data_IF_808796640004
#
_entry.id   IF_808796640004
#
_cell.length_a   1.000
_cell.length_b   1.000
_cell.length_c   1.000
_cell.angle_alpha   90.00
_cell.angle_beta   90.00
_cell.angle_gamma   90.00
#
_symmetry.space_group_name_H-M   'P 1'
#
loop_
_entity.id
_entity.type
_entity.pdbx_description
1 polymer ?
#
# COMPACT_ATOMS: atom_id res chain seq x y z
N UNK A 1 -3.42 -3.56 -2.55
CA UNK A 1 -4.59 -3.37 -2.56
C UNK A 1 -4.92 -2.82 -4.51
N UNK A 2 -5.70 -3.12 -4.87
CA UNK A 2 -5.39 -3.45 -6.46
C UNK A 2 -7.36 -2.12 -6.51
N UNK A 3 -7.15 -1.31 -7.34
CA UNK A 3 -8.20 -0.64 -7.59
C UNK A 3 -8.58 -1.15 -9.34
N UNK A 4 -9.85 -1.88 -9.08
CA UNK A 4 -10.45 -2.40 -10.52
C UNK A 4 -11.98 -2.34 -10.19
N UNK A 5 -12.39 -1.85 -11.77
CA UNK A 5 -13.69 -2.26 -11.67
C UNK A 5 -14.59 -3.23 -12.68
N UNK A 6 -15.31 -3.67 -11.87
CA UNK A 6 -16.07 -5.06 -12.84
C UNK A 6 -16.60 -5.59 -14.37
N UNK A 7 -16.84 -4.20 -14.98
CA UNK A 7 -17.56 -4.40 -16.37
C UNK A 7 -17.15 -3.99 -17.32
N UNK A 8 -15.15 -3.49 -17.45
CA UNK A 8 -14.36 -3.68 -18.60
C UNK A 8 -12.84 -3.75 -18.08
N UNK A 9 -11.46 -4.18 -18.64
CA UNK A 9 -10.33 -4.48 -18.18
C UNK A 9 -10.00 -2.92 -17.51
N UNK A 10 -10.51 -2.47 -16.68
CA UNK A 10 -10.01 -1.01 -15.78
C UNK A 10 -8.42 -1.32 -15.68
N UNK A 11 -7.77 -0.11 -16.56
CA UNK A 11 -6.48 -0.14 -16.08
C UNK A 11 -6.60 0.33 -14.63
N UNK A 12 -5.59 -0.73 -14.02
CA UNK A 12 -4.72 -0.69 -12.70
C UNK A 12 -4.10 1.12 -12.40
N UNK A 13 -4.87 1.54 -11.83
CA UNK A 13 -3.80 3.36 -11.65
C UNK A 13 -2.89 3.25 -10.10
N UNK A 14 -2.73 2.25 -9.24
CA UNK A 14 -1.80 2.25 -8.16
C UNK A 14 -1.62 0.74 -7.92
N UNK A 15 -0.23 0.58 -7.39
CA UNK A 15 -0.76 -0.86 -6.68
C UNK A 15 -0.01 -0.19 -5.22
N UNK A 16 0.21 -0.92 -4.35
CA UNK A 16 0.50 -0.51 -2.95
C UNK A 16 1.17 -2.04 -2.78
N UNK A 17 2.37 -1.55 -2.54
CA UNK A 17 3.22 -2.76 -1.69
C UNK A 17 4.15 -3.29 -0.80
N UNK A 18 5.16 -4.22 -0.46
CA UNK A 18 5.85 -3.32 0.33
C UNK A 18 7.08 -3.47 -0.36
N UNK A 19 8.41 -2.41 0.18
CA UNK A 19 9.66 -2.66 -0.46
C UNK A 19 10.22 -3.76 -1.17
N UNK A 20 9.73 -3.66 -2.68
CA UNK A 20 9.95 -4.85 -3.48
C UNK A 20 10.23 -4.59 -4.93
N UNK A 21 11.55 -4.61 -5.17
CA UNK A 21 12.15 -3.81 -6.13
C UNK A 21 11.92 -4.75 -7.50
N UNK A 22 11.71 -6.10 -7.62
CA UNK A 22 11.15 -6.59 -8.60
C UNK A 22 9.91 -6.71 -8.53
N UNK A 23 8.76 -6.40 -8.17
CA UNK A 23 7.28 -5.92 -8.14
C UNK A 23 7.69 -4.99 -8.88
N UNK A 24 8.12 -4.16 -8.23
CA UNK A 24 8.51 -2.46 -8.99
C UNK A 24 8.82 -2.10 -10.17
N UNK A 25 9.93 -2.92 -10.79
CA UNK A 25 10.15 -3.31 -11.45
C UNK A 25 9.33 -3.76 -13.08
N UNK A 26 8.29 -5.01 -12.61
CA UNK A 26 7.57 -5.61 -12.92
C UNK A 26 6.17 -4.96 -13.63
N UNK A 27 6.02 -4.03 -12.50
CA UNK A 27 4.66 -3.31 -12.65
C UNK A 27 4.53 -1.98 -13.40
N UNK A 28 6.51 -1.56 -13.08
CA UNK A 28 6.22 -0.16 -14.66
C UNK A 28 6.40 -1.14 -15.80
N UNK A 29 7.10 -2.31 -15.81
CA UNK A 29 7.47 -2.81 -17.22
C UNK A 29 5.84 -3.26 -18.06
N UNK A 30 4.89 -3.61 -17.19
CA UNK A 30 3.98 -4.56 -17.35
C UNK A 30 2.36 -3.70 -17.69
N UNK A 31 2.43 -2.54 -16.85
CA UNK A 31 1.52 -1.97 -16.46
C UNK A 31 1.32 -0.96 -16.45
N UNK A 32 2.62 -0.26 -16.26
CA UNK A 32 2.89 1.43 -16.29
C UNK A 32 2.16 2.23 -15.80
N UNK A 33 2.30 1.60 -14.12
CA UNK A 33 1.24 2.15 -12.76
C UNK A 33 2.55 2.81 -11.97
N UNK A 34 1.84 3.92 -11.37
CA UNK A 34 1.91 4.32 -10.11
C UNK A 34 2.28 2.89 -8.62
N UNK A 35 3.48 3.04 -8.47
CA UNK A 35 3.94 2.08 -7.51
C UNK A 35 4.46 2.37 -6.21
N UNK A 36 3.45 2.29 -5.43
CA UNK A 36 3.47 3.36 -3.91
C UNK A 36 4.08 1.96 -2.94
N UNK A 37 5.01 2.48 -1.82
CA UNK A 37 5.69 1.34 -1.11
C UNK A 37 3.96 2.13 0.26
N UNK A 38 3.89 0.84 0.78
CA UNK A 38 3.21 0.99 1.75
C UNK A 38 3.28 1.52 2.78
N UNK A 39 2.97 2.52 3.55
CA UNK A 39 3.40 3.50 4.58
C UNK A 39 3.34 2.90 6.09
N UNK A 40 2.57 1.29 6.13
CA UNK A 40 2.65 0.86 7.33
C UNK A 40 4.07 0.23 7.51
N UNK A 41 4.53 -0.08 6.10
CA UNK A 41 6.21 -1.25 6.14
C UNK A 41 7.15 0.27 6.74
N UNK A 42 6.84 1.07 5.70
CA UNK A 42 7.78 2.22 5.75
C UNK A 42 7.68 2.48 7.53
N UNK A 43 6.96 3.14 7.82
CA UNK A 43 6.91 3.37 9.24
C UNK A 43 7.75 1.80 10.55
N UNK A 44 7.48 1.12 10.04
CA UNK A 44 7.91 -0.03 10.66
C UNK A 44 9.79 0.14 10.28
N UNK A 45 10.11 0.15 9.02
CA UNK A 45 11.64 0.45 8.88
C UNK A 45 12.11 1.60 9.20
N UNK A 46 11.48 2.99 8.85
CA UNK A 46 11.77 3.60 9.95
C UNK A 46 12.18 3.75 11.16
N UNK A 47 11.25 3.23 11.82
CA UNK A 47 11.46 2.79 13.63
C UNK A 47 12.45 1.76 14.32
N UNK A 48 12.91 0.96 12.87
CA UNK A 48 14.06 0.12 13.25
C UNK A 48 14.79 1.03 13.72
N UNK A 49 15.85 1.95 12.41
CA UNK A 49 16.22 2.84 12.55
C UNK A 49 17.16 3.82 13.60
N UNK A 50 16.21 3.82 15.00
CA UNK A 50 16.33 4.45 16.03
C UNK A 50 16.23 3.69 17.29
N UNK A 51 16.66 4.04 18.19
CA UNK A 51 16.50 4.00 19.71
C UNK A 51 15.07 3.70 20.06
N UNK A 52 14.23 2.83 20.90
CA UNK A 52 13.37 3.09 21.40
C UNK A 52 12.64 4.14 22.11
N UNK A 53 13.71 4.97 22.63
CA UNK A 53 13.18 6.73 23.31
C UNK A 53 12.70 7.31 22.08
N UNK A 54 13.48 7.20 21.36
CA UNK A 54 12.94 8.13 20.35
C UNK A 54 12.00 7.90 19.27
N UNK A 55 11.46 6.96 19.31
CA UNK A 55 10.26 6.30 18.56
C UNK A 55 9.07 7.06 18.43
N UNK A 56 8.57 7.65 19.97
CA UNK A 56 7.20 8.90 19.77
C UNK A 56 7.42 9.64 18.82
N UNK A 57 8.98 10.20 19.41
CA UNK A 57 8.93 11.75 18.42
C UNK A 57 8.58 11.17 17.09
N UNK A 58 10.49 10.73 16.76
CA UNK A 58 9.40 10.16 15.11
C UNK A 58 8.25 9.51 14.26
N UNK A 59 7.83 8.65 15.06
CA UNK A 59 6.67 8.58 14.91
C UNK A 59 5.57 9.90 14.45
N UNK A 60 5.44 10.41 15.99
CA UNK A 60 4.50 11.82 15.70
C UNK A 60 4.90 12.89 14.26
N UNK A 61 6.60 13.24 14.15
CA UNK A 61 6.87 13.84 13.37
C UNK A 61 6.33 13.06 11.54
N UNK A 62 6.92 11.96 11.79
CA UNK A 62 6.22 11.16 9.96
C UNK A 62 4.72 10.93 9.87
N UNK A 63 3.60 11.08 11.08
CA UNK A 63 2.82 11.24 10.54
C UNK A 63 2.40 12.44 10.38
N UNK A 64 3.19 13.70 10.86
CA UNK A 64 2.51 15.26 10.89
C UNK A 64 3.14 15.46 9.00
N UNK A 65 4.56 14.56 8.93
CA UNK A 65 4.82 15.13 7.15
C UNK A 65 3.21 14.31 6.46
N UNK A 66 3.18 12.96 6.61
CA UNK A 66 1.84 12.29 5.62
C UNK A 66 0.49 13.31 5.70
N UNK A 67 -0.02 14.00 6.92
CA UNK A 67 -1.22 14.83 7.48
C UNK A 67 -0.96 15.94 6.75
N UNK A 68 -0.50 16.42 5.98
CA UNK A 68 0.12 17.85 5.16
C UNK A 68 -1.41 17.90 4.05
N UNK A 69 -1.71 19.61 3.43
CA UNK A 69 -2.76 19.33 2.38
C UNK A 69 -2.68 18.87 0.82
N UNK A 70 -1.12 18.76 0.93
CA UNK A 70 -0.75 18.79 -0.60
C UNK A 70 0.36 18.00 -0.59
N UNK A 71 1.03 17.49 -1.83
CA UNK A 71 1.90 16.54 -2.06
C UNK A 71 3.27 17.57 -1.71
N UNK A 72 3.46 18.80 -2.53
CA UNK A 72 4.06 19.80 -1.80
C UNK A 72 4.48 20.23 -1.04
N UNK A 73 3.53 20.40 0.28
CA UNK A 73 3.70 20.92 1.50
C UNK A 73 4.55 19.68 2.31
N UNK A 74 3.87 18.06 1.99
CA UNK A 74 4.19 16.65 2.57
C UNK A 74 6.08 16.90 2.12
N UNK A 75 6.13 17.43 0.72
CA UNK A 75 7.24 16.74 0.29
C UNK A 75 8.48 18.17 1.05
N UNK A 76 8.03 19.06 1.37
CA UNK A 76 8.93 20.15 1.79
C UNK A 76 8.55 20.08 3.31
N UNK A 77 7.96 19.27 4.63
CA UNK A 77 8.01 19.01 5.11
C UNK A 77 8.63 17.50 5.58
N UNK A 78 8.74 16.95 4.33
CA UNK A 78 9.74 16.02 4.27
C UNK A 78 11.16 15.82 4.52
N UNK A 79 11.60 17.03 4.02
CA UNK A 79 13.06 17.68 3.82
C UNK A 79 13.55 17.97 4.98
N UNK A 80 12.36 18.85 5.67
CA UNK A 80 12.80 19.26 7.10
C UNK A 80 12.88 18.33 7.85
N UNK A 81 12.37 17.35 8.32
CA UNK A 81 12.52 16.07 8.59
C UNK A 81 14.26 15.49 8.44
N UNK A 82 14.24 15.72 7.53
CA UNK A 82 15.44 14.79 6.85
C UNK A 82 16.44 15.38 7.57
N UNK A 83 16.65 16.97 7.51
CA UNK A 83 17.85 17.77 7.86
C UNK A 83 17.74 17.49 9.50
N UNK A 84 16.53 17.74 9.95
CA UNK A 84 16.14 17.88 11.39
C UNK A 84 16.74 16.35 12.52
N UNK A 85 16.62 15.05 11.59
CA UNK A 85 16.96 14.00 12.12
C UNK A 85 18.30 13.54 11.20
N UNK A 86 19.04 14.04 10.40
CA UNK A 86 20.51 13.35 10.02
C UNK A 86 21.07 13.57 11.01
N UNK A 87 21.68 14.50 11.81
CA UNK A 87 23.01 14.51 13.01
C UNK A 87 23.03 13.22 13.51
N UNK A 88 21.71 12.80 14.29
CA UNK A 88 21.13 12.16 15.29
C UNK A 88 20.96 10.56 14.44
N UNK A 89 20.15 10.68 13.66
CA UNK A 89 19.65 9.65 12.99
C UNK A 89 19.83 9.33 11.43
N UNK A 90 21.35 9.09 11.14
CA UNK A 90 21.97 9.09 9.93
C UNK A 90 20.91 8.39 9.05
N UNK A 91 20.89 7.03 9.52
CA UNK A 91 19.99 5.68 9.01
C UNK A 91 18.85 5.91 8.64
N UNK A 92 17.93 7.20 9.48
CA UNK A 92 16.51 7.46 9.21
C UNK A 92 16.59 8.08 8.30
N UNK A 93 17.39 9.12 8.25
CA UNK A 93 17.52 10.50 7.49
C UNK A 93 17.97 9.85 6.00
N UNK A 94 18.53 8.95 5.61
CA UNK A 94 18.67 8.06 4.52
C UNK A 94 17.79 7.41 3.89
N UNK A 95 16.64 6.54 5.21
CA UNK A 95 16.02 5.83 4.20
C UNK A 95 14.75 6.82 4.08
N UNK A 96 14.78 7.78 4.80
CA UNK A 96 13.60 8.75 4.64
C UNK A 96 14.00 9.32 2.85
N UNK A 97 15.18 9.78 2.68
CA UNK A 97 15.64 10.37 1.38
C UNK A 97 15.45 9.14 0.60
N UNK A 98 15.68 8.20 0.33
CA UNK A 98 15.22 6.84 -0.80
C UNK A 98 13.69 6.79 -0.61
N UNK A 99 12.90 7.03 0.18
CA UNK A 99 11.55 6.46 0.70
C UNK A 99 10.47 7.44 -0.10
N UNK A 100 10.66 8.76 -0.29
CA UNK A 100 9.94 9.98 -0.62
C UNK A 100 8.84 9.68 -1.27
N UNK A 101 9.71 9.78 -2.59
CA UNK A 101 8.60 9.44 -4.31
C UNK A 101 8.24 7.83 -3.92
N UNK A 102 8.46 7.08 -2.62
CA UNK A 102 8.05 5.72 -2.91
C UNK A 102 6.67 5.98 -2.02
N UNK A 103 6.59 6.66 -1.14
CA UNK A 103 5.43 6.53 0.23
C UNK A 103 4.73 8.04 -0.05
N UNK A 104 4.54 9.26 -0.71
CA UNK A 104 3.91 9.98 -0.78
C UNK A 104 3.13 9.75 -2.16
N UNK A 105 3.09 9.07 -3.07
CA UNK A 105 2.39 8.83 -4.62
C UNK A 105 1.41 9.17 -4.12
N UNK A 106 0.44 8.60 -2.66
CA UNK A 106 -1.01 8.74 -2.53
C UNK A 106 -1.52 10.30 -2.92
N UNK A 107 -0.96 11.10 -2.97
CA UNK A 107 -1.33 12.74 -2.58
C UNK A 107 -1.80 13.08 -4.05
N UNK A 108 -0.93 12.57 -5.10
CA UNK A 108 -1.61 12.88 -6.31
C UNK A 108 -2.97 12.41 -6.72
N UNK A 109 -3.45 11.21 -6.01
CA UNK A 109 -4.88 11.11 -6.10
C UNK A 109 -6.16 11.86 -5.31
N UNK A 110 -7.36 11.73 -5.53
CA UNK A 110 -8.46 13.06 -4.56
C UNK A 110 -7.89 12.70 -3.09
N UNK A 111 -8.14 13.81 -2.60
CA UNK A 111 -8.31 13.63 -1.13
C UNK A 111 -9.18 12.95 -0.35
N UNK A 112 -9.89 12.52 -0.50
CA UNK A 112 -11.37 11.73 -0.41
C UNK A 112 -10.75 10.18 0.07
N UNK A 113 -9.84 9.77 -1.14
CA UNK A 113 -9.05 8.13 -1.33
C UNK A 113 -8.20 8.10 -0.20
N UNK A 114 -7.37 9.32 0.13
CA UNK A 114 -5.90 9.19 1.21
C UNK A 114 -6.48 8.28 2.13
N UNK A 115 -7.00 8.77 2.80
CA UNK A 115 -7.36 7.37 4.01
C UNK A 115 -7.56 5.95 3.74
N UNK A 116 -8.33 5.73 2.96
CA UNK A 116 -8.39 4.22 2.06
C UNK A 116 -6.95 3.60 1.41
N UNK A 117 -6.32 4.25 0.76
CA UNK A 117 -4.94 4.28 0.09
C UNK A 117 -4.07 3.59 1.08
N UNK A 118 -4.39 4.70 2.12
CA UNK A 118 -2.40 4.39 2.75
C UNK A 118 -2.86 3.70 4.09
N UNK A 119 -4.97 3.01 4.27
CA UNK A 119 -4.79 2.39 5.52
C UNK A 119 -4.35 1.41 5.29
N UNK A 120 -4.13 -0.25 5.89
CA UNK A 120 -3.61 -1.42 6.07
C UNK A 120 -4.29 -2.10 7.06
N UNK A 121 -5.54 -1.28 7.73
CA UNK A 121 -6.27 -2.03 8.15
C UNK A 121 -7.37 -3.28 7.79
N UNK A 122 -7.79 -3.52 6.89
CA UNK A 122 -8.62 -4.34 6.54
C UNK A 122 -7.89 -5.23 5.78
N UNK A 123 -6.60 -5.43 5.37
CA UNK A 123 -5.30 -6.17 4.92
C UNK A 123 -4.69 -6.34 6.30
N UNK A 124 -4.71 -6.41 7.00
CA UNK A 124 -3.81 -6.74 8.21
C UNK A 124 -5.08 -7.40 9.21
N UNK A 125 -6.51 -7.37 9.06
CA UNK A 125 -7.68 -7.89 9.88
C UNK A 125 -7.79 -9.55 9.11
N UNK A 126 -7.49 -9.37 7.55
CA UNK A 126 -7.82 -10.51 6.77
C UNK A 126 -7.19 -11.82 7.26
N UNK A 127 -5.23 -10.84 6.80
CA UNK A 127 -3.94 -11.70 7.62
C UNK A 127 -4.49 -12.45 9.04
N UNK A 128 -4.94 -11.61 9.70
CA UNK A 128 -5.51 -12.09 11.22
C UNK A 128 -6.59 -13.09 11.08
N UNK A 129 -7.07 -13.26 10.61
CA UNK A 129 -8.16 -14.02 10.18
C UNK A 129 -7.94 -15.51 10.06
N UNK A 130 -7.29 -15.53 8.49
CA UNK A 130 -6.80 -16.71 8.52
C UNK A 130 -5.10 -17.34 9.26
N UNK A 131 -4.26 -16.06 9.85
CA UNK A 131 -3.56 -16.58 10.49
C UNK A 131 -3.96 -17.55 12.17
N UNK A 132 -5.32 -16.82 12.41
CA UNK A 132 -6.04 -17.27 13.66
C UNK A 132 -6.74 -19.11 13.22
N UNK A 133 -6.90 -19.13 11.85
CA UNK A 133 -7.55 -20.30 11.45
C UNK A 133 -6.80 -21.46 10.70
N UNK A 134 -5.52 -20.87 10.35
CA UNK A 134 -4.35 -21.55 9.70
C UNK A 134 -3.61 -22.07 10.99
N UNK A 135 -3.23 -21.53 12.23
CA UNK A 135 -3.05 -22.05 13.37
C UNK A 135 -3.68 -23.08 14.13
N UNK A 136 -4.58 -23.24 13.92
CA UNK A 136 -5.33 -23.99 14.54
C UNK A 136 -4.95 -25.48 13.79
N UNK A 137 -4.44 -25.32 12.15
CA UNK A 137 -4.49 -26.94 11.86
C UNK A 137 -2.86 -26.97 12.66
N UNK A 138 -2.28 -26.56 12.35
CA UNK A 138 -0.76 -26.45 12.63
C UNK A 138 -0.16 -26.79 11.38
N UNK A 139 -0.12 -27.79 11.31
CA UNK A 139 0.74 -28.87 9.79
C UNK A 139 -0.53 -29.40 8.74
N UNK A 140 -0.31 -28.83 7.50
CA UNK A 140 -0.68 -29.52 6.43
C UNK A 140 -0.38 -30.43 5.86
N UNK A 141 -1.34 -31.46 5.26
CA UNK A 141 -0.28 -31.88 4.39
C UNK A 141 -0.28 -31.93 3.26
N UNK A 142 -1.06 -31.33 2.20
CA UNK A 142 0.43 -30.45 1.17
C UNK A 142 -0.62 -29.30 0.66
N UNK A 143 -0.26 -28.85 -0.08
CA UNK A 143 -0.36 -27.40 -0.49
C UNK A 143 -1.61 -27.01 -0.77
N UNK A 144 -2.40 -28.00 -1.25
CA UNK A 144 -3.65 -27.92 -1.88
C UNK A 144 -4.51 -28.09 -1.09
N UNK A 145 -4.25 -28.42 0.26
CA UNK A 145 -5.34 -28.34 1.37
C UNK A 145 -5.67 -27.10 2.27
N UNK A 146 -4.13 -26.26 1.76
CA UNK A 146 -3.64 -25.23 2.27
C UNK A 146 -4.94 -23.98 1.53
N UNK A 147 -4.14 -24.26 0.30
CA UNK A 147 -5.26 -23.69 -0.84
C UNK A 147 -6.89 -24.09 -0.26
N UNK A 148 -7.26 -25.04 -0.24
CA UNK A 148 -8.51 -24.58 0.01
C UNK A 148 -9.37 -24.05 1.68
N UNK A 149 -8.28 -23.92 2.24
CA UNK A 149 -8.71 -23.73 3.76
C UNK A 149 -8.46 -21.73 3.49
N UNK A 150 -7.45 -21.37 2.95
CA UNK A 150 -7.07 -19.89 2.57
C UNK A 150 -8.26 -19.29 1.56
N UNK A 151 -8.81 -20.34 0.45
CA UNK A 151 -9.52 -19.75 -0.31
C UNK A 151 -10.71 -20.08 0.47
N UNK A 152 -11.50 -20.91 0.96
CA UNK A 152 -12.52 -20.76 1.68
C UNK A 152 -13.02 -19.31 2.56
N UNK A 153 -11.64 -19.36 3.23
CA UNK A 153 -11.26 -17.97 3.95
C UNK A 153 -11.88 -16.62 3.30
N UNK A 154 -11.58 -16.92 2.18
CA UNK A 154 -11.10 -15.44 0.88
C UNK A 154 -12.74 -15.38 0.27
N UNK A 155 -13.42 -16.85 -0.05
CA UNK A 155 -14.80 -15.95 -0.45
C UNK A 155 -15.53 -15.95 0.52
N UNK A 156 -15.72 -16.42 2.18
CA UNK A 156 -16.23 -16.16 3.24
C UNK A 156 -15.71 -14.12 3.23
N UNK A 157 -14.66 -13.60 3.18
CA UNK A 157 -14.37 -12.38 3.16
C UNK A 157 -14.71 -11.83 2.22
N UNK A 158 -15.02 -12.12 0.85
CA UNK A 158 -14.97 -11.67 -0.19
C UNK A 158 -17.16 -11.32 -0.24
N UNK A 159 -17.74 -12.42 0.33
CA UNK A 159 -19.30 -11.80 0.39
C UNK A 159 -19.46 -11.37 1.95
N UNK A 160 -18.89 -10.84 2.59
CA UNK A 160 -18.41 -10.21 4.18
C UNK A 160 -18.34 -8.53 3.79
N UNK A 161 -17.60 -8.34 2.44
CA UNK A 161 -16.33 -6.93 1.80
C UNK A 161 -18.08 -6.40 0.64
N UNK A 162 -18.47 -7.58 -0.03
CA UNK A 162 -19.99 -6.73 -0.73
C UNK A 162 -20.82 -6.11 0.01
N UNK A 163 -21.11 -6.65 1.10
CA UNK A 163 -22.08 -5.87 1.85
C UNK A 163 -21.74 -4.29 2.56
N UNK A 164 -20.19 -4.97 3.22
CA UNK A 164 -20.10 -3.94 4.35
C UNK A 164 -18.79 -2.87 2.78
N UNK A 165 -19.34 -1.27 3.65
CA UNK A 165 -18.52 0.10 3.04
C UNK A 165 -17.01 -0.03 2.82
N UNK A 166 -16.39 -0.86 2.72
CA UNK A 166 -15.16 -1.15 3.08
C UNK A 166 -14.24 -0.59 1.74
N UNK A 167 -15.01 -0.27 0.62
CA UNK A 167 -14.07 -0.05 -0.46
C UNK A 167 -14.17 1.31 -0.85
N UNK A 168 -14.02 1.99 -1.81
CA UNK A 168 -14.02 3.45 -2.31
C UNK A 168 -15.99 2.81 -3.31
N UNK A 169 -16.42 4.09 -3.36
CA UNK A 169 -17.29 4.07 -4.38
C UNK A 169 -17.04 4.03 -5.87
N UNK A 170 -17.76 3.23 -6.29
CA UNK A 170 -17.16 2.92 -7.88
C UNK A 170 -17.53 4.00 -8.68
N UNK A 171 -18.22 5.20 -8.19
CA UNK A 171 -18.40 6.94 -8.54
C UNK A 171 -16.75 7.32 -8.69
N UNK A 172 -16.48 7.09 -7.51
CA UNK A 172 -15.09 8.09 -7.19
C UNK A 172 -14.01 7.28 -7.71
N UNK A 173 -13.75 5.80 -7.74
CA UNK A 173 -12.92 5.53 -8.74
C UNK A 173 -12.74 5.18 -9.76
N UNK A 174 -14.43 5.22 -10.60
CA UNK A 174 -14.06 5.42 -11.79
C UNK A 174 -13.83 6.57 -12.46
N UNK A 175 -14.29 7.76 -11.67
CA UNK A 175 -13.80 9.06 -12.21
C UNK A 175 -11.96 9.79 -12.37
N UNK A 176 -11.21 7.77 -11.45
CA UNK A 176 -9.67 8.62 -11.62
C UNK A 176 -9.10 7.40 -12.78
N UNK A 177 -9.71 6.43 -13.09
CA UNK A 177 -9.35 5.37 -13.95
C UNK A 177 -9.78 5.82 -15.20
N UNK A 178 -8.92 6.03 -16.03
CA UNK A 178 -8.83 6.45 -17.83
C UNK A 178 -9.50 4.62 -18.18
N UNK A 179 -10.89 5.42 -18.90
CA UNK A 179 -11.35 4.45 -19.24
C UNK A 179 -11.04 3.78 -20.75
N UNK A 180 -9.91 3.93 -21.20
CA UNK A 180 -9.41 4.25 -22.50
C UNK A 180 -8.73 2.56 -22.45
N UNK A 181 -9.45 1.83 -23.64
CA UNK A 181 -8.60 0.28 -23.17
C UNK A 181 -7.07 0.07 -23.39
N UNK A 182 -6.69 -0.77 -22.52
CA UNK A 182 -5.41 -1.30 -22.71
C UNK A 182 -5.11 -1.61 -24.11
N UNK A 183 -4.24 -1.12 -25.04
CA UNK A 183 -3.90 -1.47 -26.43
C UNK A 183 -3.94 -3.19 -26.30
N UNK A 184 -4.00 -4.08 -27.28
CA UNK A 184 -4.12 -5.35 -27.17
C UNK A 184 -3.34 -6.08 -27.81
N UNK A 185 -2.09 -5.13 -28.72
CA UNK A 185 -1.13 -5.47 -29.18
C UNK A 185 0.46 -5.44 -27.77
N UNK A 186 -0.26 -4.34 -27.05
CA UNK A 186 0.86 -4.78 -25.17
C UNK A 186 0.84 -5.68 -24.71
N UNK A 187 -0.73 -6.23 -24.53
CA UNK A 187 -1.22 -7.63 -23.71
C UNK A 187 -0.54 -8.45 -24.53
N UNK A 188 -0.99 -8.93 -25.50
CA UNK A 188 -0.28 -10.65 -26.81
C UNK A 188 1.20 -10.04 -26.43
N UNK A 189 1.84 -9.25 -26.44
CA UNK A 189 3.49 -9.34 -26.42
C UNK A 189 4.13 -9.63 -24.96
N UNK A 190 3.65 -10.17 -23.77
CA UNK A 190 3.98 -10.37 -22.84
C UNK A 190 3.96 -11.81 -22.93
#
# INVERSE_FOLDING_TARGET
>A
MVLSSPRRPSRTILIIANYHKGLKAAAAKVLGVTVQRCRAHFMRNALACVGKMDRPIVTAALRTAFDQDTLTTSKEHWAKLIDAFGPRHSKLAELMRRAEDEVLPYKSFPKEHWARIHSTNPLERLNKKIKRRTNVVGIFPDEAAVTRLVGALMLEQNDEWAITRCNMTLETVTAICDTAPMDPAKIAAL
#
